data_IF_479377367004
#
_entry.id   IF_479377367004
#
_cell.length_a   1.000
_cell.length_b   1.000
_cell.length_c   1.000
_cell.angle_alpha   90.00
_cell.angle_beta   90.00
_cell.angle_gamma   90.00
#
_symmetry.space_group_name_H-M   'P 1'
#
loop_
_entity.id
_entity.type
_entity.pdbx_description
1 polymer ?
#
# COMPACT_ATOMS: atom_id res chain seq x y z
N UNK A 1 -6.38 18.31 5.29
CA UNK A 1 -5.69 17.55 5.66
C UNK A 1 -7.09 16.02 5.34
N UNK A 2 -5.99 14.76 5.30
CA UNK A 2 -6.56 13.38 4.94
C UNK A 2 -7.93 13.04 5.38
N UNK A 3 -7.95 13.45 6.78
CA UNK A 3 -9.48 13.21 7.37
C UNK A 3 -10.48 13.98 6.98
N UNK A 4 -10.40 15.51 6.36
CA UNK A 4 -11.50 16.25 6.08
C UNK A 4 -11.82 15.62 4.55
N UNK A 5 -10.45 15.52 3.51
CA UNK A 5 -10.92 14.70 2.39
C UNK A 5 -11.61 13.34 2.28
N UNK A 6 -11.41 12.69 3.20
CA UNK A 6 -11.94 11.04 3.38
C UNK A 6 -13.71 11.76 3.54
N UNK A 7 -13.94 12.26 4.40
CA UNK A 7 -15.43 13.05 4.61
C UNK A 7 -16.24 13.48 3.70
N UNK A 8 -15.95 14.37 3.01
CA UNK A 8 -16.31 15.02 1.39
C UNK A 8 -16.36 13.37 0.34
N UNK A 9 -15.52 12.68 0.31
CA UNK A 9 -15.47 11.96 -0.46
C UNK A 9 -16.63 10.64 -0.08
N UNK A 10 -16.78 10.35 1.30
CA UNK A 10 -17.76 9.53 1.52
C UNK A 10 -19.31 9.93 1.19
N UNK A 11 -19.50 11.46 1.25
CA UNK A 11 -20.78 11.79 0.73
C UNK A 11 -20.86 11.93 -0.23
N UNK A 12 -19.65 12.18 -1.20
CA UNK A 12 -19.65 12.20 -2.54
C UNK A 12 -20.33 10.71 -2.98
N UNK A 13 -19.84 9.70 -2.54
CA UNK A 13 -20.24 8.17 -3.05
C UNK A 13 -18.70 7.90 -4.16
N UNK A 14 -17.74 8.58 -4.34
CA UNK A 14 -16.74 8.58 -4.61
C UNK A 14 -15.22 8.03 -4.36
N UNK A 15 -14.49 8.56 -4.11
CA UNK A 15 -13.11 7.61 -3.35
C UNK A 15 -13.08 8.18 -2.05
N UNK A 16 -12.63 7.74 -1.05
CA UNK A 16 -12.30 7.72 0.26
C UNK A 16 -10.74 7.31 0.80
N UNK A 17 -10.21 7.88 1.61
CA UNK A 17 -8.78 7.24 2.21
C UNK A 17 -9.12 8.20 3.61
N UNK A 18 -9.07 7.27 4.46
CA UNK A 18 -8.36 7.38 5.83
C UNK A 18 -7.07 6.84 6.04
N UNK A 19 -6.44 8.05 6.76
CA UNK A 19 -4.95 8.14 7.03
C UNK A 19 -4.77 8.13 8.68
N UNK A 20 -4.26 7.00 8.96
CA UNK A 20 -4.14 7.06 10.54
C UNK A 20 -2.70 6.52 10.81
N UNK A 21 -2.03 7.34 12.20
CA UNK A 21 -0.67 6.83 11.99
C UNK A 21 -1.11 5.53 13.77
N UNK A 22 -0.76 4.56 13.36
CA UNK A 22 -0.32 3.60 14.82
C UNK A 22 0.75 3.60 15.69
N UNK A 23 0.58 3.38 17.24
CA UNK A 23 1.22 3.74 17.64
C UNK A 23 2.49 2.33 18.09
N UNK A 24 2.91 2.02 16.64
CA UNK A 24 3.99 1.25 16.67
C UNK A 24 5.35 1.82 15.82
N UNK A 25 6.64 1.41 16.37
CA UNK A 25 7.65 1.43 15.36
C UNK A 25 7.81 3.10 15.53
N UNK A 26 7.19 3.75 16.92
CA UNK A 26 7.52 5.26 17.02
C UNK A 26 6.56 5.95 15.76
N UNK A 27 5.20 5.28 15.83
CA UNK A 27 4.16 5.39 14.27
C UNK A 27 4.70 5.41 13.14
N UNK A 28 3.69 4.46 12.91
CA UNK A 28 3.41 3.73 11.28
C UNK A 28 2.24 4.04 10.90
N UNK A 29 2.68 4.75 9.61
CA UNK A 29 1.67 5.39 9.02
C UNK A 29 0.66 3.88 8.14
N UNK A 30 -0.45 4.50 8.42
CA UNK A 30 -1.49 3.37 7.72
C UNK A 30 -2.54 3.98 7.18
N UNK A 31 -3.47 3.21 5.90
CA UNK A 31 -4.63 3.69 5.54
C UNK A 31 -5.22 2.60 5.41
N UNK A 32 -6.97 2.94 5.36
CA UNK A 32 -7.50 2.74 4.66
C UNK A 32 -8.49 3.38 3.76
N UNK A 33 -8.65 2.70 2.41
CA UNK A 33 -8.91 3.50 1.19
C UNK A 33 -9.96 3.07 0.11
N UNK A 34 -11.05 3.77 -0.14
CA UNK A 34 -11.74 2.96 -1.46
C UNK A 34 -11.66 3.99 -2.67
N UNK A 35 -10.97 3.59 -3.75
CA UNK A 35 -11.09 4.11 -4.67
C UNK A 35 -11.77 3.35 -6.10
N UNK A 36 -12.61 4.46 -6.63
CA UNK A 36 -13.14 3.96 -8.05
C UNK A 36 -12.51 4.73 -9.23
N UNK A 37 -12.57 5.64 -8.47
CA UNK A 37 -12.46 6.89 -9.88
C UNK A 37 -10.79 7.22 -10.35
N UNK A 38 -10.24 7.39 -9.12
CA UNK A 38 -8.55 7.75 -9.03
C UNK A 38 -7.74 7.03 -9.44
N UNK A 39 -6.90 7.94 -10.35
CA UNK A 39 -5.64 6.80 -10.56
C UNK A 39 -4.71 6.96 -10.38
N UNK A 40 -3.40 7.07 -9.74
CA UNK A 40 -2.36 7.17 -9.46
C UNK A 40 -1.32 7.52 -10.53
N UNK A 41 -0.81 8.43 -10.80
CA UNK A 41 0.36 8.48 -12.12
C UNK A 41 1.47 7.93 -11.89
N UNK A 42 2.77 7.62 -12.48
CA UNK A 42 3.76 7.11 -11.66
C UNK A 42 4.22 8.24 -10.60
N UNK A 43 4.62 7.40 -9.51
CA UNK A 43 5.48 8.22 -8.21
C UNK A 43 5.99 7.60 -8.15
N UNK A 44 7.18 8.04 -6.84
CA UNK A 44 7.72 6.93 -5.82
C UNK A 44 7.50 7.68 -4.32
N UNK A 45 7.76 6.68 -3.18
CA UNK A 45 7.50 6.87 -2.41
C UNK A 45 9.07 6.42 -1.04
N UNK A 46 9.26 7.53 -0.04
CA UNK A 46 10.71 6.91 0.56
C UNK A 46 10.37 5.80 1.55
N UNK A 47 8.75 5.54 1.83
CA UNK A 47 8.57 4.42 2.35
C UNK A 47 8.17 3.11 1.43
N UNK A 48 8.22 1.74 1.89
CA UNK A 48 7.49 0.59 1.33
C UNK A 48 5.59 1.00 1.50
N UNK A 49 5.16 0.27 0.68
CA UNK A 49 3.78 0.05 0.67
C UNK A 49 3.26 -1.73 0.80
N UNK A 50 2.88 -1.85 1.75
CA UNK A 50 2.37 -3.33 1.96
C UNK A 50 0.91 -3.38 2.10
N UNK A 51 -0.23 -3.55 1.37
CA UNK A 51 -1.24 -3.37 1.24
C UNK A 51 -2.11 -4.71 0.90
N UNK A 52 -3.40 -5.06 1.70
CA UNK A 52 -4.11 -6.21 1.14
C UNK A 52 -5.41 -4.89 0.19
N UNK A 53 -5.91 -6.16 -0.55
CA UNK A 53 -6.81 -6.08 -0.60
C UNK A 53 -7.81 -6.56 -0.35
N UNK A 54 -8.94 -5.86 0.40
CA UNK A 54 -9.68 -6.35 0.46
C UNK A 54 -11.37 -5.86 -0.45
N UNK A 55 -11.58 -5.93 -0.80
CA UNK A 55 -12.79 -5.56 -2.22
C UNK A 55 -11.68 -4.98 -3.82
N UNK A 56 -12.92 -5.75 -4.61
CA UNK A 56 -12.14 -5.19 -6.03
C UNK A 56 -10.69 -5.70 -6.36
N UNK A 57 -10.44 -5.03 -7.47
CA UNK A 57 -8.81 -5.34 -7.93
C UNK A 57 -8.16 -3.96 -7.88
N UNK A 58 -7.15 -4.03 -7.41
CA UNK A 58 -6.15 -3.00 -8.42
C UNK A 58 -5.35 -3.16 -9.26
N UNK A 59 -5.37 -2.36 -10.58
CA UNK A 59 -4.10 -2.89 -11.32
C UNK A 59 -3.21 -1.32 -11.34
N UNK A 60 -1.68 -1.66 -11.04
CA UNK A 60 -0.19 -1.26 -11.00
C UNK A 60 0.83 -1.37 -11.72
N UNK A 61 1.67 -0.98 -12.30
CA UNK A 61 2.87 -0.75 -12.99
C UNK A 61 3.61 -0.89 -11.85
N UNK A 62 4.82 -1.69 -11.66
CA UNK A 62 5.86 -1.84 -10.97
C UNK A 62 6.83 -2.45 -11.93
N UNK A 63 8.53 -1.97 -11.69
CA UNK A 63 9.50 -2.65 -12.22
C UNK A 63 9.15 -3.14 -13.41
N UNK A 64 8.07 -2.35 -14.35
CA UNK A 64 8.66 -2.80 -15.96
C UNK A 64 7.48 -3.28 -16.26
N UNK A 65 6.50 -3.94 -15.45
CA UNK A 65 5.72 -4.77 -15.30
C UNK A 65 4.22 -4.12 -14.88
N UNK A 66 3.29 -4.66 -15.55
CA UNK A 66 1.76 -3.96 -15.13
C UNK A 66 1.34 -5.45 -14.26
N UNK A 67 0.77 -5.13 -12.53
CA UNK A 67 -0.33 -6.28 -12.39
C UNK A 67 -0.94 -6.15 -11.84
N UNK A 68 -1.98 -6.87 -11.87
CA UNK A 68 -3.29 -7.24 -11.35
C UNK A 68 -3.62 -7.48 -10.05
N UNK A 69 -4.12 -7.61 -8.61
CA UNK A 69 -3.98 -7.34 -7.28
C UNK A 69 -5.72 -7.52 -7.42
N UNK A 70 -6.06 -9.04 -7.37
CA UNK A 70 -7.79 -9.32 -6.84
C UNK A 70 -7.87 -8.71 -5.09
N UNK A 71 -8.83 -9.34 -5.15
CA UNK A 71 -9.22 -9.69 -3.58
C UNK A 71 -8.30 -10.23 -2.78
N UNK A 72 -7.84 -10.06 -1.55
CA UNK A 72 -7.20 -11.05 -0.81
C UNK A 72 -6.44 -11.39 -1.12
N UNK A 73 -5.64 -10.53 -2.02
CA UNK A 73 -3.99 -10.74 -2.08
C UNK A 73 -3.19 -9.11 -1.79
N UNK A 74 -1.96 -9.14 -1.42
CA UNK A 74 -0.84 -8.77 -0.85
C UNK A 74 -0.67 -7.94 -2.38
N UNK A 75 -0.68 -6.35 -1.95
CA UNK A 75 0.65 -5.81 -3.18
C UNK A 75 1.76 -5.17 -2.19
N UNK A 76 3.00 -5.40 -2.87
CA UNK A 76 4.25 -5.02 -2.25
C UNK A 76 4.94 -4.10 -2.89
N UNK A 77 5.45 -2.61 -2.45
CA UNK A 77 6.03 -1.67 -3.43
C UNK A 77 7.59 -1.54 -2.42
N UNK A 78 8.46 -1.49 -3.15
CA UNK A 78 9.72 -1.33 -2.52
C UNK A 78 9.67 0.20 -2.47
N UNK A 79 10.61 0.75 -1.37
CA UNK A 79 10.84 2.45 -1.11
C UNK A 79 11.60 2.68 -2.55
N UNK A 80 11.20 4.20 -2.73
CA UNK A 80 11.53 4.06 -4.20
C UNK A 80 11.15 3.41 -5.38
N UNK A 81 10.54 2.39 -5.46
CA UNK A 81 9.88 2.09 -6.46
C UNK A 81 9.28 2.93 -7.42
N UNK A 82 9.58 3.18 -8.55
CA UNK A 82 8.43 4.10 -9.64
C UNK A 82 7.06 3.03 -9.73
N UNK A 83 5.72 3.47 -9.25
CA UNK A 83 4.63 2.66 -9.50
C UNK A 83 3.24 3.67 -9.71
N UNK A 84 1.95 2.74 -10.04
CA UNK A 84 0.99 3.45 -10.31
C UNK A 84 -0.20 2.85 -9.29
N UNK A 85 -1.44 3.48 -9.87
CA UNK A 85 -2.58 2.56 -9.14
C UNK A 85 -4.01 3.08 -9.77
N UNK A 86 -5.00 2.07 -9.85
CA UNK A 86 -6.13 2.64 -10.44
C UNK A 86 -6.76 1.19 -10.41
N UNK A 87 -7.92 1.50 -10.57
CA UNK A 87 -9.33 0.76 -10.62
C UNK A 87 -8.90 -0.72 -11.43
N UNK A 88 -8.60 -1.83 -11.24
CA UNK A 88 -9.14 -2.73 -12.24
C UNK A 88 -10.38 -3.37 -12.52
N UNK A 89 -11.63 -3.23 -11.66
CA UNK A 89 -12.75 -3.39 -11.81
C UNK A 89 -13.97 -1.97 -12.01
N UNK A 90 -15.02 -2.10 -12.50
CA UNK A 90 -15.97 -0.93 -12.33
C UNK A 90 -16.66 0.03 -11.29
N UNK A 91 -16.09 -1.13 -10.06
CA UNK A 91 -16.73 -0.79 -8.77
C UNK A 91 -15.24 0.08 -7.97
N UNK A 92 -14.25 -0.40 -7.91
CA UNK A 92 -12.82 0.10 -7.89
C UNK A 92 -12.00 -0.76 -6.87
N UNK A 93 -11.75 -0.13 -6.07
CA UNK A 93 -10.42 -0.96 -4.91
C UNK A 93 -10.59 -0.93 -3.54
N UNK A 94 -10.89 -1.59 -2.49
CA UNK A 94 -10.71 -1.47 -1.66
C UNK A 94 -9.40 -1.98 -0.47
N UNK A 95 -8.87 -1.50 0.02
CA UNK A 95 -7.67 -1.46 0.89
C UNK A 95 -7.01 -1.23 2.45
N UNK A 96 -5.99 -1.87 2.93
CA UNK A 96 -5.52 -1.31 4.23
C UNK A 96 -4.31 -1.55 3.58
N UNK A 97 -3.39 -0.38 4.15
CA UNK A 97 -2.11 -0.21 3.84
C UNK A 97 -1.66 0.25 4.72
N UNK A 98 -0.04 -0.49 4.85
CA UNK A 98 0.71 0.35 5.69
C UNK A 98 1.78 0.76 4.73
N UNK A 99 2.81 1.88 5.70
CA UNK A 99 3.67 2.47 5.15
C UNK A 99 4.77 2.74 6.01
N UNK A 100 5.42 1.09 6.11
CA UNK A 100 6.70 0.96 6.79
C UNK A 100 7.86 2.24 6.29
N UNK A 101 8.73 2.64 7.22
CA UNK A 101 10.00 3.59 6.75
C UNK A 101 11.21 2.54 6.65
N UNK A 102 12.11 2.65 5.93
CA UNK A 102 13.43 2.03 5.65
C UNK A 102 14.00 1.65 6.95
N UNK A 103 13.48 2.76 7.62
CA UNK A 103 14.12 2.94 9.11
C UNK A 103 13.37 1.28 9.89
N UNK A 104 12.38 1.61 9.76
CA UNK A 104 11.12 0.61 11.04
C UNK A 104 11.09 -0.80 10.00
N UNK A 105 11.47 -0.78 8.90
CA UNK A 105 11.73 -2.10 8.25
C UNK A 105 12.59 -2.86 8.73
N UNK A 106 14.14 -1.97 8.76
CA UNK A 106 15.71 -2.46 9.35
C UNK A 106 15.76 -2.77 10.74
N UNK A 107 14.70 -1.99 11.39
CA UNK A 107 14.35 -2.47 13.10
C UNK A 107 14.07 -3.57 13.58
N UNK A 108 12.72 -3.92 12.55
CA UNK A 108 12.17 -5.20 12.48
C UNK A 108 13.37 -6.37 12.21
N UNK A 109 13.80 -5.92 11.06
CA UNK A 109 14.61 -7.37 10.16
C UNK A 109 15.87 -7.21 10.94
N UNK A 110 16.44 -6.55 12.33
CA UNK A 110 17.46 -6.49 12.87
C UNK A 110 16.92 -7.91 14.48
N UNK A 111 15.63 -7.54 14.22
CA UNK A 111 14.98 -8.35 15.42
C UNK A 111 14.54 -9.84 14.79
N UNK A 112 14.53 -9.91 13.60
CA UNK A 112 14.26 -11.09 13.11
C UNK A 112 15.48 -11.80 12.80
N UNK A 113 16.85 -11.15 12.33
CA UNK A 113 18.16 -11.59 11.96
C UNK A 113 19.26 -11.23 12.71
N UNK A 114 19.78 -12.54 13.14
CA UNK A 114 21.15 -11.75 14.07
C UNK A 114 22.31 -11.01 13.57
N UNK A 115 22.63 -11.62 12.42
CA UNK A 115 23.44 -10.32 11.65
C UNK A 115 23.64 -8.85 11.49
N UNK A 116 22.26 -8.35 11.50
CA UNK A 116 21.47 -6.94 11.27
C UNK A 116 21.78 -6.12 10.01
N UNK A 117 22.39 -6.69 8.85
CA UNK A 117 22.65 -6.14 8.16
C UNK A 117 21.91 -6.18 6.76
N UNK A 118 20.62 -6.64 6.99
CA UNK A 118 19.69 -7.21 5.66
C UNK A 118 18.82 -5.98 5.26
N UNK A 119 19.35 -5.35 4.13
CA UNK A 119 17.81 -4.38 4.09
C UNK A 119 16.54 -5.55 3.23
N UNK A 120 15.39 -5.13 3.39
CA UNK A 120 14.15 -5.99 3.27
C UNK A 120 14.34 -5.35 1.74
N UNK A 121 13.76 -6.02 0.71
CA UNK A 121 13.26 -5.86 -0.96
C UNK A 121 12.16 -6.78 -1.22
N UNK A 122 11.20 -6.40 -1.67
CA UNK A 122 10.22 -7.62 -2.09
C UNK A 122 10.51 -7.47 -3.74
N UNK A 123 10.57 -8.51 -4.13
CA UNK A 123 11.15 -9.58 -5.54
C UNK A 123 9.42 -9.21 -6.05
N UNK A 124 8.75 -9.72 -5.29
CA UNK A 124 7.04 -10.26 -6.09
C UNK A 124 6.13 -8.87 -5.75
N UNK A 125 5.08 -8.45 -6.69
CA UNK A 125 4.74 -7.42 -6.50
C UNK A 125 3.41 -7.37 -6.01
N UNK A 126 2.39 -8.78 -6.06
CA UNK A 126 1.68 -9.19 -5.61
C UNK A 126 1.90 -10.64 -5.27
N UNK A 127 1.41 -11.09 -3.51
CA UNK A 127 1.57 -11.94 -3.04
C UNK A 127 0.21 -12.62 -2.81
N UNK A 128 -0.20 -13.39 -2.10
CA UNK A 128 -1.10 -14.32 -1.43
C UNK A 128 -0.91 -14.90 -0.74
N UNK A 129 -1.30 -14.60 0.65
CA UNK A 129 -1.01 -15.45 1.59
C UNK A 129 -2.18 -16.60 2.08
N UNK A 130 -0.99 -17.78 2.27
CA UNK A 130 -2.07 -18.60 2.32
C UNK A 130 -3.00 -18.94 3.76
N UNK A 131 -2.47 -18.52 4.74
CA UNK A 131 -2.43 -18.65 6.10
C UNK A 131 -4.10 -18.04 6.43
#
# INVERSE_FOLDING_TARGET
MRSNELTQAINNQDDTANYQMANVLNGLEIVRACYVKRTFAKHVHEEFTVGLIEHGAQRFYRSGNVHVANQDTIILVNADDVHTGEAATDFGWQYRAMYPTLEQFASVASELFSNGTFLPYFTSAVVQDAV
#
